data_IF_010605070870
#
_entry.id   IF_010605070870
#
_cell.length_a   1.000
_cell.length_b   1.000
_cell.length_c   1.000
_cell.angle_alpha   90.00
_cell.angle_beta   90.00
_cell.angle_gamma   90.00
#
_symmetry.space_group_name_H-M   'P 1'
#
loop_
_entity.id
_entity.type
_entity.pdbx_description
1 polymer ?
#
# COMPACT_ATOMS: atom_id res chain seq x y z
N UNK A 1 13.55 -6.99 -7.95
CA UNK A 1 14.50 -6.47 -6.98
C UNK A 1 13.95 -6.57 -5.49
N UNK A 2 14.68 -6.90 -4.39
CA UNK A 2 13.90 -7.06 -3.19
C UNK A 2 13.84 -5.71 -2.40
N UNK A 3 12.67 -5.67 -1.69
CA UNK A 3 11.56 -4.39 -1.42
C UNK A 3 11.39 -4.80 0.72
N UNK A 4 12.13 -4.15 1.41
CA UNK A 4 11.87 -4.34 2.50
C UNK A 4 10.81 -3.39 3.22
N UNK A 5 10.04 -4.05 4.50
CA UNK A 5 8.97 -3.32 5.40
C UNK A 5 8.64 -4.14 6.50
N UNK A 6 8.29 -3.36 7.63
CA UNK A 6 7.47 -4.04 8.56
C UNK A 6 7.27 -4.74 8.73
N UNK A 7 7.42 -6.11 9.84
CA UNK A 7 6.28 -7.13 9.80
C UNK A 7 4.86 -6.12 10.36
N UNK A 8 3.87 -7.53 10.09
CA UNK A 8 2.19 -7.19 10.61
C UNK A 8 2.14 -5.81 9.73
N UNK A 9 1.69 -6.51 8.11
CA UNK A 9 1.58 -5.62 7.61
C UNK A 9 -0.76 -5.23 7.31
N UNK A 10 -0.32 -3.98 7.16
CA UNK A 10 -1.44 -2.79 7.18
C UNK A 10 -2.24 -2.57 6.14
N UNK A 11 -2.86 -1.95 5.40
CA UNK A 11 -3.40 -1.21 4.62
C UNK A 11 -2.60 -0.53 3.53
N UNK A 12 -2.11 -0.04 4.47
CA UNK A 12 -1.16 0.89 3.43
C UNK A 12 0.02 0.20 2.55
N UNK A 13 1.00 -0.88 3.55
CA UNK A 13 1.82 -1.84 3.22
C UNK A 13 1.48 -2.76 2.12
N UNK A 14 0.43 -3.80 2.28
CA UNK A 14 -0.46 -4.28 1.30
C UNK A 14 -0.31 -3.20 -0.13
N UNK A 15 -1.05 -1.88 -0.31
CA UNK A 15 -1.09 -1.11 -1.30
C UNK A 15 0.19 -0.78 -1.78
N UNK A 16 1.26 -0.46 -1.01
CA UNK A 16 2.39 -0.10 -1.58
C UNK A 16 2.87 -1.32 -2.43
N UNK A 17 3.15 -2.45 -1.17
CA UNK A 17 3.43 -3.50 -2.32
C UNK A 17 2.44 -4.09 -3.90
N UNK A 18 1.13 -3.87 -3.49
CA UNK A 18 0.92 -4.10 -4.89
C UNK A 18 1.20 -3.29 -6.08
N UNK A 19 1.37 -1.77 -5.30
CA UNK A 19 1.74 -0.50 -6.66
C UNK A 19 3.30 -0.97 -7.29
N UNK A 20 4.06 -1.39 -6.33
CA UNK A 20 5.23 -1.83 -6.29
C UNK A 20 5.26 -2.71 -7.64
N UNK A 21 4.91 -4.42 -7.48
CA UNK A 21 4.64 -5.01 -8.20
C UNK A 21 4.36 -4.90 -9.38
N UNK A 22 2.74 -3.97 -9.70
CA UNK A 22 1.96 -3.85 -10.89
C UNK A 22 3.01 -2.66 -12.01
N UNK A 23 3.51 -2.03 -11.41
CA UNK A 23 3.63 -0.69 -12.13
C UNK A 23 5.24 -0.21 -11.75
N UNK A 24 5.92 -0.97 -10.53
CA UNK A 24 7.26 -0.29 -10.40
C UNK A 24 8.00 -1.50 -10.93
N UNK A 25 8.19 -2.80 -10.29
CA UNK A 25 9.13 -4.06 -10.21
C UNK A 25 8.14 -5.09 -10.21
N UNK A 26 8.00 -5.23 -11.58
CA UNK A 26 7.08 -6.94 -11.58
C UNK A 26 7.50 -7.78 -10.87
N UNK A 27 9.10 -8.46 -10.89
CA UNK A 27 9.72 -9.32 -10.17
C UNK A 27 10.51 -8.60 -8.82
N UNK A 28 9.33 -7.77 -7.92
CA UNK A 28 9.56 -7.25 -6.61
C UNK A 28 10.07 -8.48 -5.78
N UNK A 29 10.38 -8.85 -4.92
CA UNK A 29 10.67 -10.03 -3.63
C UNK A 29 10.24 -9.03 -2.65
N UNK A 30 9.91 -9.23 -1.64
CA UNK A 30 9.22 -8.93 -0.31
C UNK A 30 10.03 -9.89 1.11
N UNK A 31 10.62 -8.12 1.56
CA UNK A 31 11.16 -8.96 2.83
C UNK A 31 10.31 -8.13 4.29
N UNK A 32 10.46 -8.92 4.75
CA UNK A 32 9.55 -8.59 6.80
C UNK A 32 10.93 -8.82 7.39
N UNK A 33 10.40 -8.01 8.75
CA UNK A 33 11.54 -7.61 9.43
C UNK A 33 10.71 -6.66 10.83
N UNK A 34 11.18 -7.40 12.12
CA UNK A 34 10.64 -6.70 13.11
C UNK A 34 10.19 -5.31 13.71
N UNK A 35 9.70 -4.93 13.70
CA UNK A 35 8.50 -3.20 14.01
C UNK A 35 9.44 -2.65 14.96
N UNK A 36 9.96 -1.45 14.41
CA UNK A 36 10.90 -1.14 15.29
C UNK A 36 12.59 -1.23 13.87
N UNK A 37 12.44 -1.78 13.65
CA UNK A 37 14.16 -2.39 12.96
C UNK A 37 14.21 -1.34 12.34
N UNK A 38 15.63 -0.13 11.85
CA UNK A 38 16.65 0.31 10.88
C UNK A 38 17.23 -0.18 10.26
N UNK A 39 17.73 -1.71 10.39
CA UNK A 39 18.75 -2.55 9.80
C UNK A 39 17.91 -3.28 8.52
N UNK A 40 18.33 -2.92 6.97
CA UNK A 40 17.86 -3.43 6.58
C UNK A 40 18.72 -4.71 5.84
N UNK A 41 18.55 -5.46 5.21
CA UNK A 41 19.23 -6.56 4.24
C UNK A 41 19.80 -5.62 2.87
N UNK A 42 21.05 -5.92 2.69
CA UNK A 42 21.98 -5.30 1.67
C UNK A 42 21.27 -5.25 0.72
N UNK A 43 21.03 -4.16 -0.50
CA UNK A 43 20.46 -4.05 -1.84
C UNK A 43 18.90 -4.51 -1.58
N UNK A 44 18.37 -3.92 -0.78
CA UNK A 44 16.78 -4.19 -0.54
C UNK A 44 16.28 -2.78 -0.35
N UNK A 45 15.69 -1.99 -0.77
CA UNK A 45 14.40 -0.66 -0.95
C UNK A 45 13.84 -0.93 0.10
N UNK A 46 13.74 -0.12 1.33
CA UNK A 46 12.83 -0.20 1.82
C UNK A 46 11.70 0.62 1.49
N UNK A 47 10.75 0.06 2.13
CA UNK A 47 8.99 1.32 1.92
C UNK A 47 8.50 1.23 3.45
N UNK A 48 7.72 2.06 3.67
CA UNK A 48 6.81 2.15 4.64
C UNK A 48 7.38 1.86 5.94
N UNK A 49 8.39 3.17 6.65
CA UNK A 49 8.86 2.61 7.43
C UNK A 49 9.49 4.10 7.48
N UNK A 50 9.41 4.50 9.15
CA UNK A 50 9.86 5.63 9.08
C UNK A 50 11.21 6.54 9.14
N UNK A 51 11.72 7.93 8.09
CA UNK A 51 12.51 7.90 7.71
C UNK A 51 13.18 7.55 6.59
N UNK A 52 13.05 6.32 5.64
CA UNK A 52 13.25 6.33 4.60
C UNK A 52 12.55 7.03 3.68
N UNK A 53 12.89 7.01 2.44
CA UNK A 53 12.36 7.49 1.16
C UNK A 53 11.08 6.96 0.59
N UNK A 54 10.22 5.98 1.10
CA UNK A 54 9.29 5.80 0.71
C UNK A 54 8.46 5.81 2.20
N UNK A 55 8.23 6.79 2.38
CA UNK A 55 7.99 6.60 3.74
C UNK A 55 6.40 7.80 4.22
N UNK A 56 5.89 7.87 5.34
CA UNK A 56 4.63 8.85 5.08
C UNK A 56 5.42 10.07 5.47
N UNK A 57 4.82 11.04 4.51
CA UNK A 57 5.62 12.45 4.56
C UNK A 57 3.94 13.26 4.65
N UNK A 58 4.15 14.38 5.31
CA UNK A 58 3.14 15.57 5.40
C UNK A 58 1.80 14.91 5.64
N UNK A 59 1.74 13.68 6.49
CA UNK A 59 0.51 14.01 6.88
C UNK A 59 -0.14 12.52 6.09
N UNK A 60 0.43 12.21 4.93
CA UNK A 60 -0.16 11.08 3.85
C UNK A 60 0.95 10.17 3.90
N UNK A 61 0.47 8.91 4.01
CA UNK A 61 0.58 7.45 3.55
C UNK A 61 1.96 7.38 2.66
N UNK A 62 2.38 6.30 2.71
CA UNK A 62 3.93 5.84 1.72
C UNK A 62 3.04 5.81 0.24
N UNK A 63 1.95 5.05 0.63
CA UNK A 63 1.41 4.63 -1.08
C UNK A 63 1.04 5.87 -1.91
N UNK A 64 0.53 7.00 -1.06
CA UNK A 64 0.31 8.39 -1.23
C UNK A 64 1.73 8.97 -2.01
N UNK A 65 3.19 8.84 -1.29
CA UNK A 65 3.93 9.69 -1.07
C UNK A 65 4.87 8.39 -2.56
N UNK A 66 4.70 6.93 -3.04
CA UNK A 66 5.19 6.50 -3.83
C UNK A 66 4.61 6.83 -5.38
N UNK A 67 3.46 7.17 -5.48
CA UNK A 67 2.45 7.48 -6.60
C UNK A 67 2.73 8.85 -6.95
N UNK A 68 3.44 10.39 -6.08
CA UNK A 68 3.50 11.20 -6.41
C UNK A 68 5.10 11.03 -6.71
N UNK A 69 6.34 10.57 -6.44
CA UNK A 69 7.29 10.27 -6.71
C UNK A 69 7.55 9.62 -8.16
N UNK A 70 7.08 8.62 -8.25
CA UNK A 70 6.86 8.09 -9.99
C UNK A 70 6.24 8.80 -10.75
N UNK A 71 5.48 9.86 -10.08
CA UNK A 71 4.85 10.89 -11.56
C UNK A 71 3.60 10.03 -12.44
N UNK A 72 2.99 9.07 -11.73
CA UNK A 72 2.25 8.36 -12.82
C UNK A 72 1.13 9.41 -13.37
N UNK A 73 0.61 9.31 -14.25
CA UNK A 73 -0.67 10.08 -14.61
C UNK A 73 -1.58 9.01 -15.02
N UNK A 74 -2.23 8.62 -13.77
CA UNK A 74 -3.34 7.63 -13.90
C UNK A 74 -4.00 8.12 -12.63
N UNK A 75 -5.13 8.33 -12.75
CA UNK A 75 -6.22 9.39 -12.06
C UNK A 75 -7.20 8.35 -11.20
N UNK A 76 -6.68 6.45 -11.84
CA UNK A 76 -7.27 5.81 -10.70
C UNK A 76 -6.41 5.45 -9.76
N UNK A 77 -5.09 5.86 -9.90
CA UNK A 77 -4.26 5.07 -8.76
C UNK A 77 -4.25 6.59 -7.83
N UNK A 78 -4.67 8.18 -8.47
CA UNK A 78 -4.71 9.37 -7.40
C UNK A 78 -5.49 8.93 -6.42
N UNK A 79 -7.01 8.30 -6.95
CA UNK A 79 -7.91 7.90 -5.84
C UNK A 79 -7.88 6.96 -5.36
N UNK A 80 -6.84 5.77 -5.61
CA UNK A 80 -6.81 4.58 -4.43
C UNK A 80 -5.97 5.29 -3.43
N UNK A 81 -4.91 6.41 -4.09
CA UNK A 81 -4.17 7.03 -2.81
C UNK A 81 -4.94 7.80 -1.64
N UNK A 82 -6.12 8.56 -2.12
CA UNK A 82 -7.37 8.98 -1.28
C UNK A 82 -7.65 8.11 -0.03
N UNK A 83 -8.17 7.01 -0.85
CA UNK A 83 -8.67 5.75 -0.50
C UNK A 83 -7.78 5.25 0.69
N UNK A 84 -6.67 5.11 0.33
CA UNK A 84 -5.65 4.51 1.20
C UNK A 84 -4.97 5.27 2.38
N UNK A 85 -5.16 6.55 1.92
CA UNK A 85 -4.84 7.31 2.97
C UNK A 85 -5.49 8.01 4.12
N UNK A 86 -6.80 7.43 3.70
CA UNK A 86 -7.49 8.07 4.72
C UNK A 86 -7.94 6.41 5.29
N UNK A 87 -7.45 5.57 4.99
CA UNK A 87 -7.49 3.94 5.35
C UNK A 87 -6.53 4.18 6.95
N UNK A 88 -5.52 4.78 6.34
CA UNK A 88 -4.33 4.55 7.20
C UNK A 88 -3.93 5.47 8.23
N UNK A 89 -4.62 6.81 8.08
CA UNK A 89 -3.88 7.97 8.77
C UNK A 89 -5.64 8.17 9.41
N UNK A 90 -5.45 8.63 10.53
CA UNK A 90 -6.25 9.49 10.94
C UNK A 90 -7.03 10.84 10.64
N UNK A 91 -8.08 10.71 10.18
CA UNK A 91 -8.58 12.30 9.56
C UNK A 91 -9.71 12.45 10.45
N UNK A 92 -9.95 13.80 10.63
CA UNK A 92 -10.97 14.79 10.88
C UNK A 92 -12.14 14.50 10.18
N UNK A 93 -12.21 14.34 8.93
CA UNK A 93 -13.07 14.02 8.61
C UNK A 93 -13.06 13.24 7.01
N UNK A 94 -14.28 11.99 6.99
CA UNK A 94 -14.00 10.94 6.12
C UNK A 94 -14.44 11.36 4.94
N UNK A 95 -13.83 11.50 3.47
CA UNK A 95 -14.20 11.64 2.60
C UNK A 95 -14.46 10.31 1.10
N UNK A 96 -13.58 9.27 1.98
CA UNK A 96 -13.66 7.79 1.07
C UNK A 96 -14.63 6.84 1.79
N UNK A 97 -15.94 7.14 0.56
CA UNK A 97 -16.56 5.89 1.66
C UNK A 97 -16.26 4.30 1.78
N UNK A 98 -14.86 4.26 0.88
CA UNK A 98 -14.49 3.01 0.88
C UNK A 98 -13.22 2.53 1.67
N UNK A 99 -12.67 3.78 2.37
CA UNK A 99 -11.34 3.38 3.44
C UNK A 99 -11.60 2.87 4.17
N UNK A 100 -12.78 3.06 5.33
CA UNK A 100 -12.60 1.96 6.75
C UNK A 100 -13.34 0.95 6.32
N UNK A 101 -13.58 0.50 5.38
CA UNK A 101 -14.06 -1.16 4.80
C UNK A 101 -12.95 -1.43 4.23
N UNK A 102 -12.02 -0.66 3.24
CA UNK A 102 -10.52 -1.64 2.99
C UNK A 102 -9.47 -1.72 4.31
N UNK A 103 -9.55 -0.68 5.15
CA UNK A 103 -8.74 -1.10 5.92
C UNK A 103 -9.18 -2.43 6.70
N UNK A 104 -10.23 -2.31 7.11
CA UNK A 104 -11.08 -3.86 8.32
C UNK A 104 -10.67 -5.11 6.86
N UNK A 105 -11.04 -4.94 6.17
CA UNK A 105 -11.15 -5.95 5.30
C UNK A 105 -9.29 -6.75 4.94
N UNK A 106 -8.03 -5.31 5.21
CA UNK A 106 -6.58 -5.60 4.92
C UNK A 106 -6.23 -5.96 5.98
N UNK A 107 -6.77 -5.81 7.97
CA UNK A 107 -7.09 -5.97 8.57
C UNK A 107 -6.95 -7.93 9.14
N UNK A 108 -8.23 -7.93 8.26
CA UNK A 108 -8.93 -9.56 8.29
C UNK A 108 -8.07 -10.58 7.59
N UNK A 109 -7.42 -10.10 6.37
CA UNK A 109 -6.31 -10.53 5.45
C UNK A 109 -5.34 -10.71 6.59
N UNK A 110 -5.07 -10.09 7.16
CA UNK A 110 -3.82 -10.03 8.09
C UNK A 110 -4.40 -11.39 9.21
N UNK A 111 -5.38 -11.40 9.68
CA UNK A 111 -5.71 -12.05 10.47
C UNK A 111 -5.97 -13.61 10.21
N UNK A 112 -6.43 -13.83 9.01
CA UNK A 112 -6.04 -15.30 8.31
C UNK A 112 -5.18 -16.05 7.41
N UNK A 113 -4.31 -15.12 7.61
CA UNK A 113 -2.86 -15.25 6.63
C UNK A 113 -2.16 -16.01 7.77
N UNK A 114 -1.24 -16.97 7.46
CA UNK A 114 -0.18 -17.70 7.87
C UNK A 114 1.10 -16.72 8.70
N UNK A 115 1.35 -15.84 7.43
CA UNK A 115 2.50 -14.72 7.91
C UNK A 115 1.86 -13.91 6.25
N UNK A 116 2.96 -12.59 6.58
CA UNK A 116 3.13 -11.74 6.03
C UNK A 116 3.41 -11.38 4.24
N UNK A 117 4.21 -12.69 4.27
CA UNK A 117 4.25 -12.68 2.44
C UNK A 117 2.37 -13.82 1.94
N UNK A 118 1.70 -14.10 2.60
CA UNK A 118 0.27 -15.10 2.14
C UNK A 118 -0.10 -13.77 2.28
N UNK A 119 -0.40 -12.56 3.65
CA UNK A 119 -1.21 -11.61 3.17
C UNK A 119 -1.36 -10.17 2.53
N UNK A 120 0.12 -10.24 2.09
CA UNK A 120 0.02 -9.01 1.23
C UNK A 120 -0.45 -10.20 -0.33
N UNK A 121 -0.03 -11.21 -0.69
CA UNK A 121 -0.53 -11.99 -2.04
C UNK A 121 -1.96 -12.30 -2.32
N UNK A 122 -2.69 -11.81 -1.22
CA UNK A 122 -4.25 -12.17 -0.61
C UNK A 122 -4.61 -10.19 -0.94
N UNK A 123 -3.92 -9.52 -0.49
CA UNK A 123 -4.22 -8.38 -0.73
C UNK A 123 -4.00 -7.40 -1.66
N UNK A 124 -2.84 -8.10 -2.66
CA UNK A 124 -2.81 -7.62 -4.47
C UNK A 124 -4.48 -7.78 -5.13
N UNK A 125 -4.97 -9.49 -4.99
CA UNK A 125 -6.35 -9.35 -4.90
C UNK A 125 -7.60 -7.98 -4.86
N UNK A 126 -7.51 -7.47 -3.97
CA UNK A 126 -8.09 -6.79 -3.27
C UNK A 126 -7.58 -5.56 -3.93
N UNK A 127 -6.43 -4.51 -4.12
CA UNK A 127 -6.37 -3.34 -4.75
C UNK A 127 -6.44 -3.90 -6.19
N UNK A 128 -6.01 -5.05 -6.88
CA UNK A 128 -6.63 -5.13 -8.46
C UNK A 128 -8.14 -5.29 -8.46
N UNK A 129 -8.96 -5.45 -7.54
CA UNK A 129 -10.44 -5.26 -7.78
C UNK A 129 -10.83 -3.81 -7.69
N UNK A 130 -10.23 -3.40 -6.55
CA UNK A 130 -10.32 -1.84 -6.45
C UNK A 130 -10.04 -0.80 -7.76
N UNK A 131 -8.80 -1.33 -8.12
CA UNK A 131 -8.83 -0.87 -9.17
C UNK A 131 -9.46 -0.74 -10.58
N UNK A 132 -10.15 -1.93 -10.61
CA UNK A 132 -10.84 -2.23 -11.97
C UNK A 132 -12.10 -1.67 -11.21
N UNK A 133 -12.65 -1.49 -10.51
CA UNK A 133 -14.37 -0.87 -10.36
C UNK A 133 -13.65 0.33 -10.19
N UNK A 134 -12.53 1.28 -9.85
CA UNK A 134 -12.40 2.88 -10.20
C UNK A 134 -12.62 2.70 -11.40
N UNK A 135 -11.66 2.30 -12.26
CA UNK A 135 -11.73 2.28 -13.26
C UNK A 135 -12.95 2.16 -14.47
N UNK A 136 -13.55 1.23 -14.11
CA UNK A 136 -15.07 1.11 -14.77
C UNK A 136 -15.93 1.85 -13.95
N UNK A 137 -16.27 2.54 -13.20
CA UNK A 137 -16.95 4.14 -12.56
C UNK A 137 -16.43 5.25 -13.64
N UNK A 138 -14.78 5.75 -13.50
CA UNK A 138 -14.81 6.27 -14.47
C UNK A 138 -14.96 6.36 -15.92
N UNK A 139 -15.07 5.14 -16.54
CA UNK A 139 -15.31 5.03 -18.13
C UNK A 139 -17.10 4.91 -18.47
N UNK A 140 -18.06 5.56 -17.41
CA UNK A 140 -19.47 5.17 -17.39
C UNK A 140 -19.63 6.57 -16.70
N UNK A 141 -19.06 7.77 -16.85
CA UNK A 141 -19.21 9.43 -17.02
C UNK A 141 -18.87 10.29 -17.88
#
# INVERSE_FOLDING_TARGET
MKWVTWENVGVDRMACAWLIKRFIDPDAQFIFIPVGSKQFPEAAEPFDIPGVRYSHYRGHCSFHTMVREHQFKDQILDRIASIVDEADTIQEVQLEPAASGLDNICHGLRLISVDDTQALERGYMIYEALYAQIASDNSQK
#
